data_IF_666704157744
#
_entry.id   IF_666704157744
#
_cell.length_a   1.000
_cell.length_b   1.000
_cell.length_c   1.000
_cell.angle_alpha   90.00
_cell.angle_beta   90.00
_cell.angle_gamma   90.00
#
_symmetry.space_group_name_H-M   'P 1'
#
loop_
_entity.id
_entity.type
_entity.pdbx_description
1 polymer ?
#
# COMPACT_ATOMS: atom_id res chain seq x y z
N UNK A 1 -0.03 -18.57 -1.92
CA UNK A 1 1.07 -19.39 -3.26
C UNK A 1 0.42 -19.41 -3.95
N UNK A 2 -0.86 -19.59 -4.18
CA UNK A 2 -1.87 -20.43 -5.60
C UNK A 2 -2.57 -19.57 -5.94
N UNK A 3 -2.40 -17.83 -6.33
CA UNK A 3 -2.53 -17.73 -6.83
C UNK A 3 -4.88 -16.95 -6.66
N UNK A 4 -5.47 -16.08 -7.24
CA UNK A 4 -6.93 -16.10 -6.77
C UNK A 4 -8.04 -17.31 -6.47
N UNK A 5 -7.37 -18.38 -6.83
CA UNK A 5 -8.45 -19.63 -7.21
C UNK A 5 -8.14 -19.94 -5.88
N UNK A 6 -7.04 -20.21 -5.47
CA UNK A 6 -6.65 -21.08 -4.41
C UNK A 6 -7.29 -19.58 -3.01
N UNK A 7 -6.78 -18.33 -3.44
CA UNK A 7 -7.39 -17.79 -1.98
C UNK A 7 -8.94 -17.84 -1.56
N UNK A 8 -9.60 -18.00 -3.23
CA UNK A 8 -11.33 -18.16 -2.94
C UNK A 8 -11.15 -19.47 -2.27
N UNK A 9 -10.89 -20.37 -3.02
CA UNK A 9 -10.93 -21.80 -2.28
C UNK A 9 -10.73 -21.84 -0.54
N UNK A 10 -9.79 -21.25 -0.27
CA UNK A 10 -9.19 -21.24 0.67
C UNK A 10 -9.86 -20.42 1.96
N UNK A 11 -10.88 -19.35 1.44
CA UNK A 11 -11.85 -18.83 2.43
C UNK A 11 -13.68 -19.42 2.33
N UNK A 12 -14.29 -18.78 3.47
CA UNK A 12 -15.52 -19.28 3.44
C UNK A 12 -16.14 -18.95 2.20
N UNK A 13 -17.69 -19.53 1.55
CA UNK A 13 -18.52 -19.47 0.46
C UNK A 13 -18.72 -17.88 0.75
N UNK A 14 -19.72 -17.18 1.93
CA UNK A 14 -20.26 -16.13 2.38
C UNK A 14 -18.85 -15.39 2.19
N UNK A 15 -17.52 -14.96 2.12
CA UNK A 15 -16.79 -14.31 1.49
C UNK A 15 -16.27 -14.31 0.01
N UNK A 16 -16.37 -15.50 -0.34
CA UNK A 16 -16.56 -15.47 -1.83
C UNK A 16 -17.49 -15.12 -2.62
N UNK A 17 -18.41 -14.98 -1.77
CA UNK A 17 -19.95 -14.30 -2.69
C UNK A 17 -19.26 -12.59 -2.20
N UNK A 18 -19.08 -12.71 -1.23
CA UNK A 18 -18.80 -10.64 -1.11
C UNK A 18 -17.87 -9.99 -2.12
N UNK A 19 -16.79 -11.04 -2.05
CA UNK A 19 -15.57 -10.47 -3.09
C UNK A 19 -16.37 -10.18 -4.74
N UNK A 20 -17.08 -11.31 -5.20
CA UNK A 20 -18.15 -11.16 -5.93
C UNK A 20 -18.89 -9.56 -6.51
N UNK A 21 -19.40 -9.65 -5.80
CA UNK A 21 -20.88 -8.88 -5.76
C UNK A 21 -20.21 -7.36 -5.08
N UNK A 22 -18.83 -7.43 -4.10
CA UNK A 22 -18.46 -6.03 -3.69
C UNK A 22 -17.39 -5.35 -4.05
N UNK A 23 -16.24 -6.45 -4.57
CA UNK A 23 -14.78 -5.82 -5.61
C UNK A 23 -15.33 -5.19 -6.42
N UNK A 24 -16.11 -5.53 -7.77
CA UNK A 24 -16.65 -4.37 -8.24
C UNK A 24 -17.09 -3.03 -8.22
N UNK A 25 -17.34 -3.03 -6.87
CA UNK A 25 -18.11 -1.55 -6.74
C UNK A 25 -17.13 -0.98 -5.44
N UNK A 26 -15.93 -1.53 -5.37
CA UNK A 26 -14.66 -0.85 -4.66
C UNK A 26 -13.93 -0.09 -5.73
N UNK A 27 -13.31 -1.23 -6.27
CA UNK A 27 -12.72 -1.25 -7.78
C UNK A 27 -13.24 -0.77 -8.89
N UNK A 28 -13.61 0.42 -9.62
CA UNK A 28 -14.26 0.46 -10.08
C UNK A 28 -13.64 0.86 -11.85
N UNK A 29 -14.26 0.73 -12.97
CA UNK A 29 -13.50 1.00 -14.47
C UNK A 29 -12.86 3.02 -13.81
N UNK A 30 -13.50 3.56 -13.24
CA UNK A 30 -12.60 4.64 -12.85
C UNK A 30 -11.61 4.57 -12.19
N UNK A 31 -11.28 3.63 -11.41
CA UNK A 31 -9.87 3.19 -11.05
C UNK A 31 -9.24 2.82 -11.57
N UNK A 32 -9.88 2.28 -12.47
CA UNK A 32 -8.87 1.23 -13.73
C UNK A 32 -7.89 2.53 -14.80
N UNK A 33 -9.04 3.55 -14.97
CA UNK A 33 -8.70 4.60 -16.09
C UNK A 33 -7.79 5.17 -15.35
N UNK A 34 -7.87 5.87 -14.08
CA UNK A 34 -6.91 6.20 -13.10
C UNK A 34 -5.44 5.63 -12.94
N UNK A 35 -5.26 3.96 -13.02
CA UNK A 35 -4.00 3.29 -13.57
C UNK A 35 -3.43 3.11 -14.75
N UNK A 36 -4.44 3.40 -15.80
CA UNK A 36 -3.95 3.81 -17.15
C UNK A 36 -3.66 5.34 -17.05
N UNK A 37 -3.95 6.17 -16.57
CA UNK A 37 -3.11 7.38 -16.31
C UNK A 37 -2.04 7.35 -15.75
N UNK A 38 -1.60 7.30 -14.95
CA UNK A 38 -1.03 6.90 -14.15
C UNK A 38 0.44 6.06 -14.36
N UNK A 39 0.06 4.89 -15.19
CA UNK A 39 1.02 4.30 -16.31
C UNK A 39 1.68 4.86 -17.40
N UNK A 40 0.75 6.29 -18.09
CA UNK A 40 1.11 6.89 -19.40
C UNK A 40 1.70 8.06 -18.72
N UNK A 41 1.78 8.77 -17.28
CA UNK A 41 2.42 9.52 -16.68
C UNK A 41 4.11 9.19 -16.70
N UNK A 42 4.03 7.92 -16.35
CA UNK A 42 5.48 6.98 -15.82
C UNK A 42 5.92 6.51 -17.21
N UNK A 43 5.23 6.35 -18.58
CA UNK A 43 6.28 6.26 -19.68
C UNK A 43 6.26 7.59 -20.56
N UNK A 44 5.15 8.61 -20.16
CA UNK A 44 6.31 9.96 -20.82
C UNK A 44 7.31 10.78 -19.99
N UNK A 45 7.47 10.15 -18.63
CA UNK A 45 7.99 10.44 -18.06
C UNK A 45 7.73 11.50 -17.04
N UNK A 46 6.40 12.08 -17.07
CA UNK A 46 5.95 13.36 -16.59
C UNK A 46 6.25 12.59 -14.94
N UNK A 47 6.07 11.26 -14.24
CA UNK A 47 6.33 11.03 -12.70
C UNK A 47 7.29 11.65 -12.32
N UNK A 48 8.84 11.03 -13.66
CA UNK A 48 9.90 11.20 -13.28
C UNK A 48 10.46 12.86 -12.95
N UNK A 49 9.88 13.62 -14.32
CA UNK A 49 10.16 14.91 -13.60
C UNK A 49 9.77 15.15 -12.33
N UNK A 50 8.42 15.42 -12.41
CA UNK A 50 8.24 15.73 -10.83
C UNK A 50 8.92 15.21 -9.76
N UNK A 51 9.36 14.16 -9.60
CA UNK A 51 10.54 12.97 -8.95
C UNK A 51 11.12 13.93 -8.79
N UNK A 52 11.67 14.45 -9.61
CA UNK A 52 13.61 15.27 -9.85
C UNK A 52 13.27 16.54 -9.18
N UNK A 53 11.82 17.36 -9.64
CA UNK A 53 12.11 18.72 -9.13
C UNK A 53 11.72 18.87 -7.43
N UNK A 54 11.10 17.53 -7.01
CA UNK A 54 10.71 17.61 -5.48
C UNK A 54 11.92 17.21 -5.06
N UNK A 55 12.69 16.61 -5.50
CA UNK A 55 14.06 16.02 -4.72
C UNK A 55 15.42 17.43 -4.93
N UNK A 56 14.90 18.33 -6.46
CA UNK A 56 16.30 19.19 -6.14
C UNK A 56 15.41 20.40 -5.27
N UNK A 57 13.95 20.38 -5.03
CA UNK A 57 13.77 20.86 -3.69
C UNK A 57 13.86 20.54 -2.49
N UNK A 58 14.30 19.78 -2.13
CA UNK A 58 14.62 19.23 -0.72
C UNK A 58 13.87 18.11 -0.25
N UNK A 59 12.71 17.70 -1.41
CA UNK A 59 11.57 16.49 -0.73
C UNK A 59 10.30 17.34 0.42
N UNK A 60 9.84 18.68 0.48
CA UNK A 60 9.21 19.09 0.99
C UNK A 60 8.03 18.54 1.27
N UNK A 61 7.03 18.31 0.48
CA UNK A 61 5.79 17.30 0.52
C UNK A 61 5.82 15.92 0.70
N UNK A 62 7.38 15.37 0.15
CA UNK A 62 7.52 14.24 0.19
C UNK A 62 7.65 13.49 1.99
N UNK A 63 8.51 14.58 2.48
CA UNK A 63 8.50 14.48 3.85
C UNK A 63 7.77 14.48 5.11
N UNK A 64 6.99 16.08 4.68
CA UNK A 64 5.48 16.54 4.93
C UNK A 64 4.22 15.16 5.03
N UNK A 65 4.09 14.40 3.64
CA UNK A 65 3.18 12.94 3.66
C UNK A 65 3.64 12.28 4.45
N UNK A 66 5.02 11.84 4.30
CA UNK A 66 5.94 10.81 5.00
C UNK A 66 5.41 10.84 6.65
N UNK A 67 5.65 12.02 7.14
CA UNK A 67 5.41 12.88 8.73
C UNK A 67 4.00 12.01 8.89
N UNK A 68 2.82 12.82 7.87
CA UNK A 68 1.28 12.36 7.91
C UNK A 68 0.81 10.87 8.06
N UNK A 69 1.69 10.66 7.22
CA UNK A 69 1.54 8.64 7.22
C UNK A 69 1.87 7.78 8.55
N UNK A 70 2.87 8.45 8.80
CA UNK A 70 3.40 7.51 10.57
C UNK A 70 2.57 8.00 11.22
N UNK A 71 2.12 8.91 11.69
CA UNK A 71 1.45 9.43 12.56
C UNK A 71 -0.06 9.16 11.94
N UNK A 72 -0.56 8.52 10.95
CA UNK A 72 -1.77 8.18 10.79
C UNK A 72 -2.32 6.52 12.13
N UNK A 73 -3.48 6.80 12.72
CA UNK A 73 -4.17 5.99 13.51
C UNK A 73 -3.28 5.03 13.54
N UNK A 74 -3.94 4.07 12.11
CA UNK A 74 -3.46 2.87 11.53
C UNK A 74 -2.05 2.29 11.90
N UNK A 75 -1.04 3.27 11.90
CA UNK A 75 0.15 3.01 12.65
C UNK A 75 0.49 3.26 14.23
N UNK A 76 -0.15 4.01 14.49
CA UNK A 76 -0.33 4.25 16.26
C UNK A 76 -0.83 2.64 16.91
N UNK A 77 -1.78 2.38 16.42
CA UNK A 77 -2.52 1.48 16.81
C UNK A 77 -1.63 -0.02 16.35
N UNK A 78 -1.37 0.00 14.78
CA UNK A 78 -0.67 -1.59 14.46
C UNK A 78 0.64 -1.48 14.88
N UNK A 79 1.67 -0.52 15.25
CA UNK A 79 2.59 -0.90 16.47
C UNK A 79 2.16 -1.52 17.51
N UNK A 80 1.43 -0.89 18.72
CA UNK A 80 1.06 -1.39 19.72
C UNK A 80 0.55 -3.34 19.52
N UNK A 81 -0.34 -3.48 18.71
CA UNK A 81 -0.98 -4.49 18.25
C UNK A 81 0.54 -5.63 17.85
N UNK A 82 1.59 -5.00 17.11
CA UNK A 82 2.91 -5.86 17.00
C UNK A 82 3.80 -6.18 17.83
N UNK A 83 3.68 -5.49 18.58
CA UNK A 83 4.53 -5.71 20.31
C UNK A 83 3.97 -6.35 20.80
N UNK A 84 2.36 -6.81 20.77
CA UNK A 84 2.54 -7.73 21.86
C UNK A 84 2.25 -9.30 21.34
N UNK A 85 2.38 -9.06 19.54
CA UNK A 85 2.34 -10.66 19.10
C UNK A 85 4.28 -10.57 18.47
N UNK A 86 4.63 -12.00 19.78
CA UNK A 86 6.01 -12.39 19.50
C UNK A 86 6.45 -13.36 18.87
N UNK A 87 5.65 -13.82 17.61
CA UNK A 87 5.59 -13.99 16.57
C UNK A 87 5.83 -13.33 15.40
N UNK A 88 5.86 -11.95 15.44
CA UNK A 88 5.82 -11.29 14.75
C UNK A 88 7.48 -9.83 14.46
N UNK A 89 7.48 -10.59 16.19
CA UNK A 89 8.90 -9.55 16.17
C UNK A 89 9.62 -9.86 15.41
N UNK A 90 10.44 -8.96 14.20
CA UNK A 90 11.79 -9.70 13.53
C UNK A 90 12.82 -9.91 14.87
N UNK A 91 14.08 -10.54 14.82
CA UNK A 91 14.86 -10.88 15.57
C UNK A 91 15.49 -9.47 15.30
N UNK A 92 15.42 -8.54 15.84
CA UNK A 92 16.48 -7.26 15.79
C UNK A 92 18.11 -7.66 15.44
N UNK A 93 18.21 -7.11 14.19
CA UNK A 93 19.85 -7.16 14.54
C UNK A 93 19.98 -5.73 14.91
N UNK A 94 20.55 -5.73 16.05
CA UNK A 94 21.04 -4.57 16.69
C UNK A 94 22.24 -4.65 16.08
N UNK A 95 22.36 -3.25 15.49
CA UNK A 95 23.70 -3.26 14.41
C UNK A 95 24.90 -3.61 15.47
N UNK A 96 26.14 -4.33 14.56
CA UNK A 96 27.53 -4.23 15.02
C UNK A 96 27.65 -2.73 14.80
N UNK A 97 28.25 -2.06 16.12
CA UNK A 97 28.70 -0.43 15.89
C UNK A 97 29.66 -0.34 14.73
#
# INVERSE_FOLDING_TARGET
EGGLENMRYSVSDTAQWGDFVSGPRVVTEDTKKAMGAVLAEIQDGTFARGWIAEHKAGRPNFHATNEKENEHEIEVVGRKLREMMPFVQPRVKVGIK
#
